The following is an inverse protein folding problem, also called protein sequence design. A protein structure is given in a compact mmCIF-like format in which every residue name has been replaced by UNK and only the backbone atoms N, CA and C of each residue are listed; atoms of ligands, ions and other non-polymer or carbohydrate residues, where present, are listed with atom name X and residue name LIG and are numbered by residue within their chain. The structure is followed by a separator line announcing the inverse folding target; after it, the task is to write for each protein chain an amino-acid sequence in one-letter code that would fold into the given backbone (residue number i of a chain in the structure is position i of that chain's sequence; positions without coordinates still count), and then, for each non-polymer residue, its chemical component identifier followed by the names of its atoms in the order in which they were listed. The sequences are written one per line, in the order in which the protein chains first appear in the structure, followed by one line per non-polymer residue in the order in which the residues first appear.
data_IF_945250774144
#
_entry.id   IF_945250774144
#
_cell.length_a   1.000
_cell.length_b   1.000
_cell.length_c   1.000
_cell.angle_alpha   90.00
_cell.angle_beta   90.00
_cell.angle_gamma   90.00
#
_symmetry.space_group_name_H-M   'P 1'
#
loop_
_entity.id
_entity.type
_entity.pdbx_description
1 polymer ?
#
# COMPACT_ATOMS: atom_id res chain seq x y z
N UNK A 1 -10.84 -20.91 -7.77
CA UNK A 1 -11.11 -20.07 -6.93
C UNK A 1 -12.06 -20.76 -5.97
N UNK A 2 -11.82 -20.49 -4.61
CA UNK A 2 -12.87 -21.52 -3.67
C UNK A 2 -14.25 -20.88 -4.26
N UNK A 3 -14.80 -22.18 -4.04
CA UNK A 3 -16.76 -22.13 -4.47
C UNK A 3 -17.82 -21.58 -3.75
N UNK A 4 -16.66 -20.29 -2.31
CA UNK A 4 -17.62 -19.85 -1.71
C UNK A 4 -17.48 -18.47 -1.68
N UNK A 5 -16.55 -17.81 -2.50
CA UNK A 5 -16.57 -16.52 -2.65
C UNK A 5 -17.63 -15.46 -3.21
N UNK A 6 -17.90 -14.88 -2.12
CA UNK A 6 -18.68 -13.56 -3.13
C UNK A 6 -18.52 -12.23 -2.26
N UNK A 7 -19.36 -11.06 -2.88
CA UNK A 7 -19.29 -9.58 -2.40
C UNK A 7 -17.58 -8.87 -2.46
N UNK A 8 -18.00 -7.92 -1.85
CA UNK A 8 -16.77 -7.05 -2.06
C UNK A 8 -16.21 -6.82 -0.80
N UNK A 9 -15.03 -6.21 -0.62
CA UNK A 9 -14.39 -6.35 0.83
C UNK A 9 -12.66 -5.79 0.78
N UNK A 10 -12.63 -5.86 1.84
CA UNK A 10 -11.12 -4.88 2.00
C UNK A 10 -10.32 -5.60 2.99
N UNK A 11 -9.06 -6.15 2.57
CA UNK A 11 -7.92 -7.13 3.21
C UNK A 11 -6.79 -6.28 3.87
N UNK A 12 -6.74 -6.51 4.94
CA UNK A 12 -5.37 -5.94 5.50
C UNK A 12 -4.69 -7.16 6.12
N UNK A 13 -3.71 -6.68 6.23
CA UNK A 13 -2.66 -7.88 7.17
C UNK A 13 -2.26 -7.12 7.85
N UNK A 14 -2.18 -7.75 9.30
CA UNK A 14 -1.38 -7.55 10.72
C UNK A 14 -1.21 -8.28 11.06
N UNK A 15 0.53 -8.54 11.57
CA UNK A 15 1.38 -9.04 12.34
C UNK A 15 2.15 -8.81 13.85
N UNK A 16 1.76 -8.06 14.36
CA UNK A 16 2.57 -7.50 15.66
C UNK A 16 1.76 -6.10 15.86
N UNK A 17 2.35 -6.26 17.02
CA UNK A 17 1.33 -4.96 17.91
C UNK A 17 1.15 -3.38 17.16
N UNK A 18 1.94 -3.04 16.25
CA UNK A 18 2.61 -1.88 15.57
C UNK A 18 1.35 -1.70 14.50
N UNK A 19 1.49 -2.99 13.84
CA UNK A 19 0.80 -3.21 12.77
C UNK A 19 -0.92 -3.17 12.81
N UNK A 20 -1.11 -3.66 14.15
CA UNK A 20 -2.86 -3.85 14.27
C UNK A 20 -3.23 -2.59 14.86
N UNK A 21 -2.58 -1.79 15.74
CA UNK A 21 -2.46 -0.16 15.76
C UNK A 21 -2.74 0.28 14.60
N UNK A 22 -1.79 0.58 13.82
CA UNK A 22 -1.92 1.02 12.21
C UNK A 22 -2.95 -0.05 11.74
N UNK A 23 -3.89 -0.44 11.22
CA UNK A 23 -4.68 -0.98 10.67
C UNK A 23 -5.97 -0.78 11.03
N UNK A 24 -5.89 -0.70 12.78
CA UNK A 24 -6.87 0.02 13.68
C UNK A 24 -7.48 1.23 13.40
N UNK A 25 -6.19 2.16 13.27
CA UNK A 25 -6.47 3.52 12.68
C UNK A 25 -7.10 3.62 11.05
N UNK A 26 -6.28 2.86 10.48
CA UNK A 26 -7.29 3.17 9.04
C UNK A 26 -8.54 2.59 9.46
N UNK A 27 -8.91 1.42 9.62
CA UNK A 27 -10.46 1.19 9.71
C UNK A 27 -11.31 1.80 10.73
N UNK A 28 -10.99 3.00 11.84
CA UNK A 28 -11.49 4.00 12.38
C UNK A 28 -11.64 5.35 11.48
N UNK A 29 -10.52 5.02 10.55
CA UNK A 29 -11.39 6.18 9.83
C UNK A 29 -11.34 6.07 8.61
N UNK A 30 -11.89 4.79 7.56
CA UNK A 30 -12.79 4.00 6.97
C UNK A 30 -14.47 4.24 7.70
N UNK A 31 -14.75 3.86 8.78
CA UNK A 31 -15.64 3.92 9.20
C UNK A 31 -16.26 5.51 9.78
N UNK A 32 -15.63 6.00 10.21
CA UNK A 32 -16.01 7.31 11.12
C UNK A 32 -15.73 8.27 10.51
N UNK A 33 -14.36 8.42 9.65
CA UNK A 33 -14.84 9.60 8.74
C UNK A 33 -15.20 9.56 7.35
N UNK A 34 -14.84 8.31 7.11
CA UNK A 34 -15.67 7.98 5.44
C UNK A 34 -16.74 7.33 5.02
N UNK A 35 -17.45 6.36 6.61
CA UNK A 35 -18.31 6.15 6.46
C UNK A 35 -18.70 4.88 5.48
N UNK A 36 -17.07 4.34 5.08
CA UNK A 36 -17.45 2.93 4.44
C UNK A 36 -17.81 2.07 4.70
N UNK A 37 -18.99 1.11 3.88
CA UNK A 37 -19.84 -0.01 4.46
C UNK A 37 -19.27 -1.44 3.76
N UNK A 38 -18.13 -1.19 3.40
CA UNK A 38 -17.03 -2.20 3.07
C UNK A 38 -16.74 -3.08 3.75
N UNK A 39 -17.41 -4.59 4.15
CA UNK A 39 -16.77 -5.40 5.00
C UNK A 39 -15.23 -6.11 5.13
N UNK A 40 -14.94 -6.20 6.06
CA UNK A 40 -13.31 -6.04 6.43
C UNK A 40 -12.78 -7.11 6.97
N UNK A 41 -11.60 -8.24 6.30
CA UNK A 41 -10.72 -9.27 7.07
C UNK A 41 -9.51 -8.38 7.54
N UNK A 42 -9.32 -8.82 8.74
CA UNK A 42 -7.90 -8.45 8.91
C UNK A 42 -7.01 -10.37 9.42
N UNK A 43 -6.38 -10.40 8.67
CA UNK A 43 -5.59 -11.45 8.60
C UNK A 43 -4.24 -10.99 9.58
N UNK A 44 -3.79 -12.37 9.97
CA UNK A 44 -2.71 -12.74 11.31
C UNK A 44 -2.05 -14.18 11.19
N UNK A 45 -0.86 -14.07 11.56
CA UNK A 45 -0.64 -15.54 11.63
C UNK A 45 -0.65 -15.85 12.98
N UNK A 46 -0.44 -17.37 13.06
CA UNK A 46 -1.20 -17.91 14.56
C UNK A 46 -0.62 -16.82 15.95
N UNK A 47 0.99 -17.33 15.82
CA UNK A 47 1.61 -16.70 17.07
C UNK A 47 1.55 -14.92 16.59
N UNK A 48 0.52 -14.08 15.65
CA UNK A 48 0.58 -12.76 15.95
C UNK A 48 -1.25 -12.52 16.14
N UNK A 49 -1.65 -13.93 16.98
CA UNK A 49 -3.20 -13.47 17.16
C UNK A 49 -3.29 -12.21 17.61
N UNK A 50 -4.64 -11.36 17.48
CA UNK A 50 -4.98 -9.99 18.50
C UNK A 50 -5.50 -10.46 19.83
N UNK A 51 -5.14 -9.69 20.80
CA UNK A 51 -5.88 -9.86 21.94
C UNK A 51 -7.37 -9.71 22.29
N UNK A 52 -7.69 -10.33 22.72
CA UNK A 52 -9.49 -10.38 23.38
C UNK A 52 -10.06 -8.99 22.71
N UNK A 53 -9.53 -8.12 23.47
CA UNK A 53 -9.48 -6.55 23.50
C UNK A 53 -9.60 -5.84 22.28
N UNK A 54 -8.72 -6.07 21.49
CA UNK A 54 -8.59 -5.84 19.82
C UNK A 54 -9.54 -6.39 19.24
N UNK A 55 -9.86 -7.98 19.24
CA UNK A 55 -10.82 -8.28 18.24
C UNK A 55 -12.32 -8.21 18.90
N UNK A 56 -12.40 -7.39 19.88
CA UNK A 56 -13.97 -6.68 19.95
C UNK A 56 -14.14 -5.52 19.60
N UNK A 57 -12.87 -4.50 19.54
CA UNK A 57 -12.82 -3.40 18.69
C UNK A 57 -13.01 -3.75 17.35
N UNK A 58 -11.83 -4.69 16.69
CA UNK A 58 -12.53 -4.97 15.25
C UNK A 58 -13.66 -5.45 15.10
N UNK A 59 -13.95 -5.94 15.39
CA UNK A 59 -15.66 -6.43 15.49
C UNK A 59 -16.25 -5.54 15.58
N UNK A 60 -16.48 -4.52 16.45
CA UNK A 60 -17.45 -3.28 16.50
C UNK A 60 -17.14 -2.79 15.59
N UNK A 61 -16.43 -2.55 14.53
CA UNK A 61 -15.86 -1.75 13.58
C UNK A 61 -16.56 -2.76 12.38
N UNK A 62 -16.90 -3.70 12.51
CA UNK A 62 -17.57 -4.48 11.13
C UNK A 62 -16.11 -5.03 10.53
N UNK A 63 -15.16 -5.40 11.20
CA UNK A 63 -13.96 -5.84 10.57
C UNK A 63 -13.73 -7.55 11.42
N UNK A 64 -13.13 -8.30 10.63
CA UNK A 64 -13.50 -9.59 11.27
C UNK A 64 -11.83 -10.38 11.27
N UNK A 65 -10.90 -10.29 12.38
CA UNK A 65 -9.75 -11.10 12.55
C UNK A 65 -10.23 -12.28 12.03
N UNK A 66 -8.75 -13.14 10.64
CA UNK A 66 -8.80 -14.12 10.12
C UNK A 66 -7.56 -14.63 10.68
N UNK A 67 -6.74 -15.89 10.98
CA UNK A 67 -5.93 -16.44 10.79
C UNK A 67 -5.37 -17.15 10.07
N UNK A 68 -3.90 -16.95 9.74
CA UNK A 68 -3.45 -17.69 8.29
C UNK A 68 -3.30 -19.09 8.81
N UNK A 69 -3.07 -19.39 9.83
CA UNK A 69 -2.42 -21.36 10.07
C UNK A 69 -3.78 -21.85 10.12
N UNK A 70 -4.89 -21.24 9.51
CA UNK A 70 -6.04 -22.06 9.40
C UNK A 70 -5.70 -23.25 8.46
N UNK A 71 -5.42 -24.82 8.36
CA UNK A 71 -4.66 -25.79 7.36
C UNK A 71 -6.30 -25.89 6.59
N UNK A 72 -7.17 -25.41 6.70
CA UNK A 72 -8.70 -25.78 5.54
C UNK A 72 -8.39 -24.57 4.55
N UNK A 73 -7.56 -23.64 4.55
CA UNK A 73 -7.47 -22.52 3.84
C UNK A 73 -7.13 -23.56 2.47
N UNK A 74 -6.70 -22.60 1.62
CA UNK A 74 -5.92 -22.50 0.02
C UNK A 74 -4.51 -22.30 0.18
N UNK A 75 -4.76 -21.58 0.62
CA UNK A 75 -3.09 -21.24 1.04
C UNK A 75 -2.22 -20.88 2.83
N UNK A 76 -2.59 -21.79 3.16
CA UNK A 76 -2.42 -21.46 4.86
C UNK A 76 -1.00 -21.73 5.01
N UNK A 77 -0.44 -20.88 6.08
CA UNK A 77 0.75 -20.53 6.39
C UNK A 77 1.07 -20.77 8.00
N UNK A 78 1.43 -22.19 7.74
CA UNK A 78 1.35 -22.90 9.53
C UNK A 78 2.60 -23.43 9.79
N UNK A 79 3.77 -22.41 9.30
CA UNK A 79 5.32 -23.17 9.90
C UNK A 79 5.63 -21.40 9.23
N UNK A 80 6.23 -20.65 10.18
CA UNK A 80 7.38 -19.58 9.59
C UNK A 80 8.26 -20.44 8.99
N UNK A 81 8.89 -19.88 7.83
CA UNK A 81 10.35 -20.37 7.13
C UNK A 81 11.17 -19.37 8.10
N UNK A 82 11.61 -18.67 8.42
CA UNK A 82 12.18 -17.38 9.67
C UNK A 82 11.04 -16.55 10.16
N UNK A 83 11.95 -16.54 11.20
CA UNK A 83 11.79 -15.20 12.55
C UNK A 83 10.85 -14.26 12.01
N UNK A 84 11.74 -14.02 10.68
CA UNK A 84 11.51 -12.18 10.85
C UNK A 84 10.96 -11.35 9.39
N UNK A 85 10.89 -12.56 8.36
CA UNK A 85 10.20 -12.50 6.78
C UNK A 85 9.16 -13.70 6.93
N UNK A 86 8.06 -13.21 6.38
CA UNK A 86 6.85 -13.75 5.57
C UNK A 86 6.21 -13.17 4.51
N UNK A 87 6.53 -13.19 3.04
CA UNK A 87 6.43 -12.59 2.03
C UNK A 87 5.56 -12.91 1.31
N UNK A 88 5.16 -14.51 1.62
CA UNK A 88 3.96 -14.78 0.77
C UNK A 88 2.32 -14.25 2.07
N UNK A 89 2.70 -13.44 2.93
CA UNK A 89 1.62 -13.44 3.44
C UNK A 89 -0.10 -12.56 2.54
N UNK A 90 0.58 -11.33 2.04
CA UNK A 90 -0.30 -10.54 1.27
C UNK A 90 -1.03 -11.15 0.23
N UNK A 91 -0.61 -11.90 -1.26
CA UNK A 91 -1.07 -12.94 -1.67
C UNK A 91 -2.14 -14.26 -0.93
N UNK A 92 -1.65 -14.71 0.29
CA UNK A 92 -2.25 -15.58 1.03
C UNK A 92 -3.52 -15.14 1.39
N UNK A 93 -3.56 -13.52 1.96
CA UNK A 93 -4.62 -13.32 2.40
C UNK A 93 -5.77 -12.45 1.54
N UNK A 94 -5.59 -12.19 0.01
CA UNK A 94 -6.04 -11.58 -0.82
C UNK A 94 -6.32 -13.17 -1.57
N UNK A 95 -6.01 -14.60 -1.50
CA UNK A 95 -6.47 -15.71 -2.18
C UNK A 95 -7.54 -16.31 -1.25
N UNK A 96 -7.65 -16.29 0.13
CA UNK A 96 -8.33 -17.18 1.18
C UNK A 96 -9.51 -16.04 1.73
N UNK A 97 -9.35 -14.56 1.51
CA UNK A 97 -10.72 -14.02 1.96
C UNK A 97 -11.91 -14.29 0.95
N UNK A 98 -12.73 -14.01 2.01
CA UNK A 98 -14.19 -14.71 1.67
C UNK A 98 -14.32 -13.51 0.67
N UNK A 99 -14.42 -12.45 0.07
CA UNK A 99 -14.43 -11.96 -0.98
C UNK A 99 -14.25 -12.45 -2.10
N UNK A 100 -15.44 -11.68 -3.50
CA UNK A 100 -14.94 -11.92 -4.62
C UNK A 100 -13.99 -10.93 -5.11
N UNK A 101 -14.62 -10.03 -4.55
CA UNK A 101 -13.65 -8.43 -5.07
C UNK A 101 -13.19 -7.96 -3.90
N UNK A 102 -11.77 -7.78 -4.49
CA UNK A 102 -10.74 -7.62 -2.77
C UNK A 102 -10.35 -5.95 -3.02
N UNK A 103 -10.02 -4.99 -2.28
CA UNK A 103 -9.09 -4.02 -2.21
C UNK A 103 -8.72 -4.13 -1.19
N UNK A 104 -7.35 -4.96 -1.56
CA UNK A 104 -5.85 -4.70 -0.53
C UNK A 104 -5.32 -3.81 -0.07
N UNK A 105 -5.38 -3.41 0.99
CA UNK A 105 -4.18 -2.81 1.72
C UNK A 105 -3.36 -2.69 2.86
N UNK A 106 -2.04 -2.32 2.83
CA UNK A 106 -0.82 -2.34 4.01
C UNK A 106 -1.33 -1.83 5.22
N UNK A 107 -1.35 -2.11 6.15
CA UNK A 107 -1.50 -1.66 7.66
C UNK A 107 -1.01 0.21 7.72
N UNK A 108 -0.44 0.36 6.82
CA UNK A 108 0.35 1.86 6.72
C UNK A 108 -0.37 2.81 5.61
N UNK A 109 -1.44 2.02 4.75
CA UNK A 109 -1.38 2.41 4.09
C UNK A 109 -3.22 3.08 4.33
N UNK A 110 -3.41 4.15 4.18
CA UNK A 110 -4.93 5.18 5.09
C UNK A 110 -6.07 5.55 3.83
N UNK A 111 -6.80 4.91 3.29
CA UNK A 111 -7.70 5.74 2.60
C UNK A 111 -7.94 7.57 2.56
N UNK A 112 -8.11 8.42 2.01
CA UNK A 112 -8.53 10.00 2.20
C UNK A 112 -9.78 9.75 1.53
N UNK A 113 -10.55 8.90 1.33
CA UNK A 113 -11.88 8.80 0.57
C UNK A 113 -12.37 7.80 0.88
N UNK A 114 -13.71 7.23 0.84
CA UNK A 114 -14.29 5.98 0.43
C UNK A 114 -14.31 5.36 -0.73
N UNK A 115 -13.63 4.48 -0.81
CA UNK A 115 -12.63 3.73 -2.06
C UNK A 115 -13.93 2.78 -2.20
N UNK A 116 -14.96 2.95 -1.92
CA UNK A 116 -15.92 1.81 -2.57
C UNK A 116 -16.42 1.67 -4.01
N UNK A 117 -15.78 2.82 -4.65
CA UNK A 117 -16.09 3.84 -5.52
C UNK A 117 -15.23 2.89 -7.10
N UNK A 118 -14.16 2.57 -6.43
CA UNK A 118 -12.58 1.31 -7.12
C UNK A 118 -13.61 0.58 -7.63
N UNK A 119 -14.54 -0.32 -7.28
CA UNK A 119 -14.92 -1.66 -7.67
C UNK A 119 -16.11 -1.20 -9.17
N UNK A 120 -16.21 -0.26 -8.96
CA UNK A 120 -17.21 0.55 -9.93
C UNK A 120 -16.61 1.36 -11.47
N UNK A 121 -15.49 1.36 -11.27
CA UNK A 121 -14.52 2.41 -12.79
C UNK A 121 -14.44 1.60 -13.69
N UNK A 122 -14.14 2.32 -15.02
CA UNK A 122 -14.40 1.59 -16.33
C UNK A 122 -13.06 0.58 -16.29
N UNK A 123 -11.97 0.94 -15.71
CA UNK A 123 -10.96 0.62 -15.42
C UNK A 123 -10.64 -0.53 -14.77
N UNK A 124 -11.42 -0.89 -13.71
CA UNK A 124 -11.78 -2.35 -13.18
C UNK A 124 -12.66 -3.19 -13.42
N UNK A 125 -13.69 -2.54 -14.09
CA UNK A 125 -14.33 -2.99 -14.85
C UNK A 125 -14.08 -4.10 -15.97
N UNK A 126 -13.40 -3.36 -16.68
CA UNK A 126 -12.27 -4.08 -17.85
C UNK A 126 -11.47 -4.91 -18.21
N UNK A 127 -10.35 -4.65 -16.42
CA UNK A 127 -9.53 -5.66 -16.64
C UNK A 127 -9.48 -6.33 -15.47
N UNK A 128 -10.10 -6.20 -14.14
CA UNK A 128 -10.32 -6.94 -13.03
C UNK A 128 -9.35 -6.50 -12.00
N UNK A 129 -8.48 -5.55 -12.31
CA UNK A 129 -6.84 -5.33 -11.56
C UNK A 129 -6.68 -4.16 -11.61
N UNK A 130 -7.10 -3.10 -10.79
CA UNK A 130 -6.18 -1.78 -10.44
C UNK A 130 -4.78 -1.79 -9.48
N UNK A 131 -3.77 -1.18 -9.97
CA UNK A 131 -2.65 -1.37 -9.20
C UNK A 131 -2.04 0.68 -9.24
N UNK A 132 -1.33 0.63 -8.58
CA UNK A 132 -0.89 2.43 -8.34
C UNK A 132 0.59 2.19 -8.73
N UNK A 133 1.33 3.29 -9.16
CA UNK A 133 2.54 3.14 -9.33
C UNK A 133 3.75 3.25 -8.27
N UNK A 134 5.03 3.41 -8.33
CA UNK A 134 5.36 3.24 -7.23
C UNK A 134 6.51 3.92 -8.11
N UNK A 135 8.04 4.35 -6.94
CA UNK A 135 9.18 5.58 -7.23
C UNK A 135 10.15 5.03 -8.02
N UNK A 136 10.16 4.16 -8.19
CA UNK A 136 11.31 3.37 -9.17
C UNK A 136 10.58 2.45 -10.38
N UNK A 137 11.58 2.02 -11.23
CA UNK A 137 11.75 1.31 -12.61
C UNK A 137 12.71 -0.05 -12.60
N UNK A 138 12.16 -1.06 -12.86
CA UNK A 138 13.50 -2.28 -12.69
C UNK A 138 14.18 -1.80 -14.14
N UNK A 139 15.47 -2.08 -13.89
CA UNK A 139 16.12 -1.84 -14.94
C UNK A 139 15.86 -3.06 -16.16
N UNK A 140 16.49 -2.18 -17.51
CA UNK A 140 15.98 -3.06 -18.72
C UNK A 140 16.85 -4.51 -18.99
N UNK A 141 18.18 -4.21 -17.89
CA UNK A 141 19.03 -5.62 -18.10
C UNK A 141 18.65 -6.42 -17.07
N UNK A 142 17.68 -6.54 -16.24
CA UNK A 142 16.86 -6.98 -15.16
C UNK A 142 16.72 -8.60 -15.73
N UNK A 143 17.04 -9.50 -14.97
CA UNK A 143 16.90 -10.93 -15.26
C UNK A 143 15.23 -11.08 -15.27
N UNK A 144 14.80 -10.68 -14.39
CA UNK A 144 13.50 -11.23 -14.61
C UNK A 144 12.57 -11.18 -16.02
N UNK A 145 12.77 -10.62 -16.81
CA UNK A 145 12.34 -10.17 -17.57
C UNK A 145 12.81 -11.65 -18.80
N UNK A 146 14.36 -12.41 -18.80
CA UNK A 146 14.47 -13.40 -19.29
C UNK A 146 13.66 -14.46 -18.35
N UNK A 147 13.56 -14.70 -17.23
CA UNK A 147 13.06 -15.76 -15.95
C UNK A 147 11.85 -15.86 -16.24
N UNK A 148 10.94 -14.58 -16.88
CA UNK A 148 9.52 -14.90 -16.85
C UNK A 148 8.96 -15.38 -18.11
N UNK A 149 9.88 -15.01 -19.63
CA UNK A 149 10.01 -14.64 -20.67
C UNK A 149 8.92 -13.62 -20.91
N UNK A 150 9.02 -12.19 -20.94
CA UNK A 150 8.43 -10.93 -20.75
C UNK A 150 9.43 -9.84 -21.61
N UNK A 151 8.54 -9.19 -22.10
CA UNK A 151 9.56 -8.24 -23.12
C UNK A 151 9.43 -7.22 -22.17
N UNK A 152 10.84 -6.43 -22.00
CA UNK A 152 11.56 -5.23 -21.22
C UNK A 152 10.48 -4.16 -21.77
N UNK A 153 10.17 -3.28 -20.77
CA UNK A 153 9.53 -2.28 -21.14
C UNK A 153 9.66 -0.85 -19.98
N UNK A 154 9.95 0.22 -20.47
CA UNK A 154 10.87 1.43 -19.21
C UNK A 154 9.60 1.61 -18.73
N UNK A 155 7.94 0.98 -17.97
CA UNK A 155 7.77 1.65 -17.02
C UNK A 155 7.86 1.56 -15.70
N UNK A 156 7.08 2.07 -14.99
CA UNK A 156 6.85 2.28 -13.35
C UNK A 156 6.72 0.50 -13.00
N UNK A 157 7.33 0.85 -11.55
CA UNK A 157 6.96 -0.56 -10.19
C UNK A 157 5.58 0.03 -10.18
N UNK A 158 4.94 -1.54 -9.82
CA UNK A 158 3.90 -1.24 -8.96
C UNK A 158 4.21 -1.55 -7.28
N UNK A 159 3.05 -0.12 -6.78
CA UNK A 159 3.21 -0.28 -5.17
C UNK A 159 2.34 -1.11 -4.56
N UNK A 160 2.14 -2.41 -4.22
CA UNK A 160 1.46 -3.20 -3.60
C UNK A 160 0.96 -2.77 -1.72
N UNK A 161 1.31 -1.63 -1.60
CA UNK A 161 0.43 -1.25 -0.35
C UNK A 161 -0.95 -0.60 -0.27
N UNK A 162 -1.75 -1.49 -1.65
CA UNK A 162 -3.03 -1.18 -2.09
C UNK A 162 -3.04 -1.62 -4.05
N UNK A 163 -4.14 -2.65 -3.82
CA UNK A 163 -4.85 -3.33 -5.10
C UNK A 163 -5.97 -3.33 -5.21
N UNK A 164 -6.59 -3.87 -6.06
CA UNK A 164 -8.10 -3.79 -6.24
C UNK A 164 -8.47 -5.07 -7.06
N UNK A 165 -8.46 -6.33 -6.63
CA UNK A 165 -8.54 -7.68 -7.26
C UNK A 165 -9.79 -7.97 -7.63
N UNK A 166 -10.63 -8.62 -8.55
CA UNK A 166 -11.38 -9.38 -9.21
C UNK A 166 -11.03 -10.70 -9.04
N UNK A 167 -10.99 -11.35 -8.13
CA UNK A 167 -10.42 -12.68 -7.70
C UNK A 167 -11.10 -14.27 -8.74
N UNK A 168 -12.35 -13.49 -9.70
CA UNK A 168 -12.54 -14.47 -10.46
C UNK A 168 -11.90 -14.43 -11.62
N UNK A 169 -11.51 -12.95 -11.83
CA UNK A 169 -10.97 -12.74 -13.27
C UNK A 169 -9.35 -12.88 -13.01
N UNK A 170 -9.02 -12.73 -12.20
CA UNK A 170 -7.51 -12.77 -11.64
C UNK A 170 -6.64 -13.78 -10.62
N UNK A 171 -7.87 -15.32 -10.55
CA UNK A 171 -7.54 -16.52 -10.21
C UNK A 171 -6.08 -16.98 -10.34
N UNK A 172 -5.68 -16.99 -11.56
CA UNK A 172 -4.59 -17.69 -12.17
C UNK A 172 -3.66 -16.55 -11.66
N UNK A 173 -3.05 -15.58 -12.33
CA UNK A 173 -1.83 -14.80 -11.62
C UNK A 173 -1.75 -14.11 -10.45
N UNK A 174 -2.83 -14.55 -9.62
CA UNK A 174 -2.88 -14.38 -8.40
C UNK A 174 -2.29 -15.89 -7.51
N UNK A 175 -1.99 -16.98 -7.85
CA UNK A 175 -1.47 -18.11 -8.00
C UNK A 175 0.35 -17.90 -8.29
N UNK A 176 0.46 -17.15 -8.93
CA UNK A 176 1.69 -17.07 -10.03
C UNK A 176 2.21 -15.68 -8.74
N UNK A 177 1.37 -14.98 -8.12
CA UNK A 177 2.40 -14.02 -7.44
C UNK A 177 2.26 -14.95 -6.47
N UNK A 178 1.92 -15.25 -5.40
CA UNK A 178 1.94 -16.48 -4.39
C UNK A 178 2.98 -17.17 -4.63
N UNK A 179 2.90 -17.66 -5.83
CA UNK A 179 4.03 -18.29 -5.89
C UNK A 179 5.56 -18.30 -6.21
N UNK A 180 5.48 -17.25 -6.47
CA UNK A 180 6.89 -16.21 -6.72
C UNK A 180 6.91 -15.62 -4.76
N UNK A 181 6.30 -15.22 -4.40
CA UNK A 181 6.44 -14.70 -3.00
C UNK A 181 7.17 -16.21 -1.98
N UNK A 182 5.98 -17.21 -2.84
CA UNK A 182 6.93 -18.68 -1.95
C UNK A 182 8.10 -18.65 -1.96
N UNK A 183 8.72 -18.41 -3.29
CA UNK A 183 10.32 -19.10 -3.95
C UNK A 183 11.21 -17.85 -4.02
N UNK A 184 10.56 -16.90 -2.83
CA UNK A 184 11.62 -15.49 -2.77
C UNK A 184 13.06 -15.76 -3.01
N UNK A 185 14.05 -16.96 -2.87
CA UNK A 185 15.42 -17.23 -2.75
C UNK A 185 15.30 -16.70 -4.26
N UNK A 186 14.52 -16.99 -5.20
CA UNK A 186 15.19 -16.92 -6.67
C UNK A 186 14.29 -15.58 -7.13
N UNK A 187 13.12 -15.52 -6.91
CA UNK A 187 12.00 -14.33 -7.65
C UNK A 187 12.76 -13.01 -7.05
N UNK A 188 13.34 -12.83 -5.68
CA UNK A 188 14.15 -11.93 -4.92
C UNK A 188 15.36 -12.02 -5.19
N UNK A 189 15.67 -12.53 -5.79
CA UNK A 189 17.14 -11.71 -6.78
C UNK A 189 17.21 -10.52 -7.59
N UNK A 190 16.14 -10.83 -8.50
CA UNK A 190 15.96 -9.95 -9.57
C UNK A 190 14.53 -8.88 -9.06
N UNK A 191 14.11 -9.29 -7.79
CA UNK A 191 12.62 -8.74 -7.69
C UNK A 191 12.90 -7.60 -6.08
N UNK A 192 12.10 -6.36 -6.33
CA UNK A 192 12.76 -5.45 -4.93
C UNK A 192 11.48 -6.00 -3.63
N UNK A 193 11.34 -7.59 -3.56
CA UNK A 193 10.37 -8.13 -2.39
C UNK A 193 8.87 -8.30 -3.06
N UNK A 194 7.71 -8.74 -2.00
CA UNK A 194 6.59 -9.45 -2.60
C UNK A 194 5.97 -8.39 -3.47
N UNK A 195 6.01 -7.22 -3.19
CA UNK A 195 4.86 -6.16 -3.68
C UNK A 195 5.53 -6.56 -5.14
N UNK A 196 6.66 -6.66 -6.12
CA UNK A 196 6.68 -6.62 -7.11
C UNK A 196 6.14 -7.68 -8.49
N UNK A 197 5.81 -8.59 -7.45
CA UNK A 197 5.50 -9.98 -7.83
C UNK A 197 4.06 -10.31 -8.25
N UNK A 198 2.93 -9.18 -7.81
CA UNK A 198 1.72 -9.08 -8.15
C UNK A 198 1.91 -8.33 -10.12
N UNK A 199 2.92 -7.11 -10.16
CA UNK A 199 2.27 -6.74 -11.60
C UNK A 199 3.42 -7.68 -12.70
N UNK A 200 4.32 -8.65 -12.21
CA UNK A 200 4.62 -9.44 -12.61
C UNK A 200 4.26 -10.73 -12.91
N UNK A 201 3.18 -11.19 -12.16
CA UNK A 201 2.78 -12.36 -12.45
C UNK A 201 1.83 -12.13 -13.55
N UNK A 202 1.02 -10.72 -13.37
CA UNK A 202 0.09 -10.83 -14.63
C UNK A 202 0.86 -10.26 -16.16
N UNK A 203 2.18 -9.60 -15.70
CA UNK A 203 2.70 -9.66 -17.46
C UNK A 203 3.04 -11.17 -17.65
N UNK A 204 3.51 -11.47 -16.94
CA UNK A 204 4.16 -13.80 -17.01
C UNK A 204 3.08 -14.00 -17.78
N UNK A 205 1.85 -13.86 -17.61
CA UNK A 205 0.58 -14.65 -18.00
C UNK A 205 -0.39 -13.92 -18.71
N UNK A 206 0.44 -12.96 -19.53
CA UNK A 206 -0.49 -11.74 -20.70
C UNK A 206 -1.95 -11.45 -19.91
N UNK A 207 -2.15 -11.77 -18.88
CA UNK A 207 -3.20 -10.87 -17.93
C UNK A 207 -3.47 -9.44 -18.05
N UNK A 208 -4.58 -9.08 -18.54
CA UNK A 208 -5.06 -7.46 -18.20
C UNK A 208 -5.41 -6.97 -16.59
N UNK A 209 -4.71 -5.78 -16.52
CA UNK A 209 -4.45 -5.06 -15.21
C UNK A 209 -4.25 -3.47 -16.09
N UNK A 210 -5.23 -2.61 -14.82
CA UNK A 210 -4.91 -1.23 -15.20
C UNK A 210 -3.92 -0.53 -14.45
N UNK A 211 -2.77 0.03 -14.49
CA UNK A 211 -1.99 0.72 -13.92
C UNK A 211 -2.63 2.13 -13.69
N UNK A 212 -2.64 2.80 -12.38
CA UNK A 212 -3.22 4.19 -12.72
C UNK A 212 -2.13 5.28 -13.50
N UNK A 213 -2.48 6.18 -13.62
CA UNK A 213 -2.18 6.89 -14.69
C UNK A 213 -1.23 7.86 -13.84
N UNK A 214 -2.07 8.35 -12.76
CA UNK A 214 -1.06 9.63 -11.75
C UNK A 214 0.59 9.10 -11.12
N UNK A 215 1.11 9.66 -11.84
CA UNK A 215 2.34 9.24 -11.12
C UNK A 215 2.11 9.53 -9.64
N UNK A 216 3.25 8.98 -8.25
CA UNK A 216 2.81 8.94 -7.16
C UNK A 216 3.77 10.28 -6.44
N UNK A 217 2.61 11.07 -6.22
CA UNK A 217 2.98 12.34 -5.06
C UNK A 217 3.81 11.82 -3.50
N UNK A 218 4.13 12.85 -2.59
CA UNK A 218 4.92 12.69 -1.51
C UNK A 218 4.13 13.67 -0.63
N UNK A 219 4.41 13.29 0.71
CA UNK A 219 3.58 14.22 1.64
C UNK A 219 5.05 14.05 2.61
N UNK A 220 5.20 15.17 3.66
CA UNK A 220 6.15 15.16 4.78
C UNK A 220 6.22 16.69 5.47
N UNK A 221 7.29 16.46 5.75
CA UNK A 221 7.97 18.04 6.23
C UNK A 221 9.37 18.52 6.01
N UNK A 222 9.61 19.94 6.16
CA UNK A 222 10.91 20.71 6.39
C UNK A 222 11.97 20.39 7.34
N UNK A 223 13.00 19.31 6.82
CA UNK A 223 13.98 19.02 7.80
C UNK A 223 15.22 20.24 7.07
N UNK A 224 15.84 21.07 8.03
CA UNK A 224 16.93 21.81 7.54
C UNK A 224 16.23 22.56 6.40
N UNK A 225 15.56 23.69 6.02
CA UNK A 225 15.16 23.65 5.17
C UNK A 225 15.23 22.95 3.36
N UNK A 226 15.41 21.70 3.90
CA UNK A 226 14.80 20.63 2.99
C UNK A 226 13.64 19.64 2.89
N UNK A 227 13.25 19.50 1.72
CA UNK A 227 11.38 18.76 2.04
C UNK A 227 12.01 17.45 2.26
N UNK A 228 11.27 16.86 3.36
CA UNK A 228 11.94 15.53 4.29
C UNK A 228 10.00 14.69 3.60
N UNK A 229 10.00 13.89 2.55
CA UNK A 229 9.23 13.48 2.22
C UNK A 229 8.92 11.80 2.90
N UNK A 230 7.84 11.57 3.30
CA UNK A 230 8.30 10.47 4.15
C UNK A 230 7.05 9.45 4.15
N UNK A 231 5.84 9.85 3.13
CA UNK A 231 5.02 8.90 2.83
C UNK A 231 3.88 9.48 1.63
N UNK A 232 3.52 8.08 0.64
CA UNK A 232 3.49 8.24 -0.66
C UNK A 232 2.13 8.64 -0.59
N UNK A 233 1.82 9.94 -1.83
CA UNK A 233 0.17 10.03 -2.05
C UNK A 233 0.00 9.12 -3.35
N UNK A 234 -1.12 9.14 -3.38
CA UNK A 234 -1.42 8.11 -4.36
C UNK A 234 -2.88 8.20 -4.75
N UNK A 235 -3.46 8.73 -6.28
CA UNK A 235 -4.45 9.09 -6.71
C UNK A 235 -5.55 8.14 -7.30
N UNK A 236 -6.90 8.19 -7.17
CA UNK A 236 -7.78 8.20 -7.56
C UNK A 236 -7.81 7.57 -9.29
N UNK A 237 -7.55 6.14 -10.03
CA UNK A 237 -8.00 6.14 -10.92
C UNK A 237 -8.99 7.17 -12.14
N UNK A 238 -8.99 7.09 -12.76
CA UNK A 238 -9.79 7.77 -13.66
C UNK A 238 -9.82 9.34 -13.62
N UNK A 239 -9.02 9.81 -13.44
CA UNK A 239 -8.84 11.49 -13.14
C UNK A 239 -8.69 12.04 -14.43
N UNK A 240 -9.10 12.94 -14.37
CA UNK A 240 -8.59 13.71 -16.03
C UNK A 240 -7.09 14.20 -15.64
N UNK A 241 -6.42 14.59 -16.92
CA UNK A 241 -5.49 15.09 -16.77
C UNK A 241 -5.60 17.15 -15.68
N UNK A 242 -5.03 16.79 -14.71
CA UNK A 242 -5.59 18.31 -13.98
C UNK A 242 -6.06 18.27 -12.48
N UNK A 243 -6.98 17.01 -12.25
CA UNK A 243 -7.59 17.36 -11.11
C UNK A 243 -7.40 15.45 -10.01
N UNK A 244 -6.14 15.35 -9.62
CA UNK A 244 -6.06 14.17 -9.13
C UNK A 244 -6.14 14.37 -7.79
N UNK A 245 -7.15 13.22 -7.85
CA UNK A 245 -7.89 13.25 -6.06
C UNK A 245 -6.73 12.10 -5.21
N UNK A 246 -6.39 12.91 -4.51
CA UNK A 246 -5.70 11.96 -3.96
C UNK A 246 -6.31 10.85 -2.92
N UNK A 247 -6.37 9.77 -2.92
CA UNK A 247 -6.76 8.77 -2.92
C UNK A 247 -6.32 7.60 -1.34
N UNK A 248 -4.96 8.00 -1.84
CA UNK A 248 -4.21 6.79 -0.52
C UNK A 248 -3.40 7.62 -0.37
N UNK A 249 -3.24 7.66 1.57
CA UNK A 249 -1.97 8.46 2.56
C UNK A 249 -0.95 7.52 2.65
N UNK A 250 0.19 6.46 1.92
CA UNK A 250 0.65 5.38 2.43
C UNK A 250 2.31 5.85 3.26
N UNK A 251 1.76 5.38 4.29
CA UNK A 251 3.25 6.19 5.25
C UNK A 251 4.18 5.46 5.84
N UNK A 252 4.78 4.52 4.21
CA UNK A 252 5.98 4.22 4.40
C UNK A 252 7.46 4.40 4.54
N UNK A 253 7.30 5.34 4.75
CA UNK A 253 8.98 6.11 5.42
C UNK A 253 8.70 6.31 7.04
N UNK A 254 7.88 6.87 7.20
CA UNK A 254 6.53 7.13 8.39
C UNK A 254 6.83 6.42 9.69
N UNK A 255 6.54 4.94 8.77
CA UNK A 255 6.42 3.78 9.88
C UNK A 255 7.89 3.18 10.47
N UNK A 256 8.90 3.55 9.98
CA UNK A 256 10.10 3.32 10.30
C UNK A 256 11.10 4.80 11.16
N UNK A 257 10.47 5.56 11.07
CA UNK A 257 10.64 6.78 11.77
C UNK A 257 10.24 6.62 13.48
N UNK A 258 11.34 7.11 14.27
CA UNK A 258 11.46 7.07 15.35
C UNK A 258 10.41 8.12 15.56
N UNK A 259 9.25 7.58 16.68
CA UNK A 259 7.54 8.38 17.37
C UNK A 259 8.56 9.51 17.80
N UNK A 260 9.63 9.30 18.45
CA UNK A 260 10.41 11.00 18.82
C UNK A 260 10.43 12.17 18.08
N UNK A 261 10.65 11.90 16.73
CA UNK A 261 10.75 12.85 16.00
C UNK A 261 9.12 13.67 15.38
N UNK A 262 8.09 13.08 15.58
CA UNK A 262 7.18 13.95 15.73
C UNK A 262 5.85 13.46 16.87
N UNK A 263 6.70 13.30 18.01
CA UNK A 263 5.94 13.37 19.65
C UNK A 263 6.78 14.48 19.89
N UNK A 264 6.72 14.96 20.66
CA UNK A 264 7.17 16.08 21.78
C UNK A 264 6.36 16.35 22.89
N UNK A 265 6.44 15.55 23.63
CA UNK A 265 5.92 15.90 25.16
C UNK A 265 4.37 14.77 24.59
N UNK A 266 3.10 15.23 25.34
CA UNK A 266 1.50 14.38 25.25
C UNK A 266 1.29 15.07 23.80
N UNK A 267 1.97 15.79 22.82
CA UNK A 267 1.03 16.13 21.87
C UNK A 267 1.94 15.58 20.59
N UNK A 268 1.47 15.47 19.70
CA UNK A 268 1.74 14.66 18.12
C UNK A 268 2.35 15.96 17.14
N UNK A 269 3.21 16.35 17.04
CA UNK A 269 2.82 17.16 16.00
C UNK A 269 2.37 16.58 14.40
N UNK A 270 2.05 17.18 13.70
CA UNK A 270 1.66 16.85 12.43
C UNK A 270 2.54 16.80 11.45
N UNK A 271 2.93 15.64 10.79
CA UNK A 271 3.62 14.79 10.17
C UNK A 271 4.04 15.73 8.71
N UNK A 272 2.44 15.79 8.30
CA UNK A 272 2.65 16.17 7.22
C UNK A 272 2.58 17.91 7.04
N UNK A 273 2.77 18.66 6.27
CA UNK A 273 3.09 19.97 6.43
C UNK A 273 2.42 20.26 4.89
N UNK A 274 3.57 19.58 4.37
CA UNK A 274 3.53 19.97 2.70
C UNK A 274 3.30 18.39 2.38
N UNK A 275 2.46 18.38 0.99
CA UNK A 275 2.21 18.13 -0.52
C UNK A 275 2.83 18.16 -1.44
N UNK A 276 3.89 16.85 -1.90
CA UNK A 276 4.98 17.01 -3.14
C UNK A 276 4.10 17.00 -4.12
N UNK A 277 4.03 16.83 -5.57
CA UNK A 277 3.12 16.22 -7.00
C UNK A 277 4.15 16.48 -7.70
N UNK A 278 4.38 16.11 -8.56
CA UNK A 278 4.78 16.16 -10.47
C UNK A 278 3.60 17.07 -11.13
N UNK A 279 4.62 18.31 -11.81
CA UNK A 279 3.56 18.75 -12.48
C UNK A 279 3.06 17.96 -13.81
N UNK A 280 3.80 17.36 -14.28
CA UNK A 280 2.91 16.00 -15.26
C UNK A 280 2.86 14.54 -15.18
N UNK A 281 1.53 14.37 -13.79
CA UNK A 281 1.66 13.11 -13.02
C UNK A 281 1.34 11.84 -14.03
N UNK A 282 0.66 12.38 -15.04
CA UNK A 282 0.11 11.54 -16.12
C UNK A 282 1.49 11.02 -16.88
N UNK A 283 2.19 11.77 -17.26
CA UNK A 283 3.04 11.15 -18.32
C UNK A 283 4.12 11.29 -18.01
N UNK A 284 4.71 11.22 -16.46
CA UNK A 284 5.99 11.23 -16.08
C UNK A 284 6.92 10.03 -16.46
N UNK A 285 7.95 10.30 -16.81
CA UNK A 285 8.83 9.00 -17.04
C UNK A 285 10.27 9.25 -16.82
N UNK A 286 10.26 10.57 -16.13
CA UNK A 286 11.69 11.37 -15.93
C UNK A 286 12.21 11.79 -14.55
N UNK A 287 11.06 12.35 -13.65
CA UNK A 287 11.16 13.02 -12.56
C UNK A 287 11.17 11.61 -11.52
N UNK A 288 12.59 11.38 -10.75
CA UNK A 288 12.87 10.37 -9.51
C UNK A 288 12.92 10.84 -8.28
N UNK A 289 12.10 10.50 -7.74
CA UNK A 289 12.50 10.47 -6.34
C UNK A 289 13.98 9.91 -5.68
N UNK A 290 14.68 10.49 -5.12
CA UNK A 290 15.91 10.60 -4.32
C UNK A 290 15.94 10.17 -2.63
N UNK A 291 15.94 9.04 -2.22
CA UNK A 291 16.25 8.74 -0.67
C UNK A 291 16.98 9.44 -0.38
N UNK A 292 16.83 9.89 1.02
CA UNK A 292 18.36 10.38 1.40
C UNK A 292 18.07 10.25 3.26
N UNK A 293 19.31 10.20 3.88
CA UNK A 293 18.84 10.50 5.82
C UNK A 293 19.41 12.03 5.90
N UNK A 294 18.27 12.25 6.63
CA UNK A 294 17.98 14.03 6.78
C UNK A 294 19.25 13.20 8.66
N UNK A 295 19.95 15.26 8.18
CA UNK A 295 21.08 15.33 9.29
C UNK A 295 20.13 15.17 10.55
N UNK A 296 19.17 14.69 11.22
CA UNK A 296 18.71 14.43 12.37
C UNK A 296 18.37 12.74 12.49
N UNK A 297 18.52 12.49 11.24
CA UNK A 297 18.55 10.59 11.38
C UNK A 297 17.10 10.63 10.86
N UNK A 298 15.83 10.95 10.03
CA UNK A 298 15.34 10.38 9.65
C UNK A 298 15.26 10.19 8.13
N UNK A 299 14.59 8.83 7.01
CA UNK A 299 14.70 8.24 6.31
C UNK A 299 13.78 9.80 5.24
N UNK A 300 13.77 10.28 4.49
CA UNK A 300 13.15 10.25 3.72
C UNK A 300 13.31 10.66 2.00
N UNK A 301 12.63 11.32 1.30
CA UNK A 301 12.65 11.38 0.07
C UNK A 301 12.35 12.80 -0.16
N UNK A 302 12.71 13.29 -1.58
CA UNK A 302 12.72 14.30 -2.25
C UNK A 302 12.76 13.94 -3.81
N UNK A 303 11.61 14.45 -4.83
CA UNK A 303 12.12 14.77 -6.22
C UNK A 303 13.86 15.02 -6.36
N UNK A 304 14.31 14.74 -7.35
CA UNK A 304 15.11 14.65 -8.32
C UNK A 304 14.88 16.08 -8.59
N UNK A 305 15.56 17.22 -8.78
CA UNK A 305 15.99 18.82 -9.17
C UNK A 305 16.92 18.94 -10.73
N UNK A 306 17.18 17.97 -11.46
CA UNK A 306 18.00 17.88 -12.32
C UNK A 306 17.77 18.75 -13.27
N UNK A 307 18.57 18.99 -14.00
CA UNK A 307 18.31 20.55 -15.18
C UNK A 307 17.46 19.22 -16.25
N UNK A 308 15.97 20.21 -16.78
CA UNK A 308 15.41 19.57 -17.62
C UNK A 308 14.49 18.57 -17.56
N UNK A 309 14.22 18.37 -16.19
CA UNK A 309 13.14 17.50 -15.60
C UNK A 309 12.14 18.62 -14.99
N UNK A 310 11.07 18.18 -15.05
CA UNK A 310 9.63 18.89 -14.71
C UNK A 310 9.73 19.69 -13.44
N UNK A 311 8.94 20.69 -13.31
CA UNK A 311 9.18 21.15 -11.86
C UNK A 311 8.22 19.91 -11.04
N UNK A 312 8.36 20.30 -9.40
CA UNK A 312 7.25 19.64 -8.87
C UNK A 312 6.02 20.82 -8.22
N UNK A 313 4.80 20.61 -7.94
CA UNK A 313 4.11 21.84 -7.27
C UNK A 313 4.01 21.12 -5.93
N UNK A 314 4.41 21.95 -4.75
CA UNK A 314 4.06 21.65 -3.74
C UNK A 314 3.35 22.81 -2.82
N UNK A 315 2.44 22.37 -1.79
CA UNK A 315 1.10 22.28 -1.47
C UNK A 315 1.07 22.37 -0.35
N UNK A 316 0.39 23.28 0.82
CA UNK A 316 -0.17 23.17 1.80
C UNK A 316 -0.89 21.75 2.46
N UNK A 317 -0.90 20.76 3.19
CA UNK A 317 -1.31 19.45 3.52
C UNK A 317 -2.55 19.41 3.27
N UNK A 318 -2.76 20.34 4.38
CA UNK A 318 -4.14 20.89 5.14
C UNK A 318 -5.32 21.41 4.06
N UNK A 319 -4.80 22.01 3.19
CA UNK A 319 -4.99 22.42 1.88
C UNK A 319 -5.64 21.66 1.11
N UNK A 320 -4.98 20.68 0.55
CA UNK A 320 -5.18 19.55 -0.24
C UNK A 320 -6.20 18.16 0.39
N UNK A 321 -5.84 18.06 2.07
CA UNK A 321 -6.41 16.77 2.65
C UNK A 321 -6.73 17.32 3.86
N UNK A 322 -8.07 18.45 3.90
CA UNK A 322 -8.52 19.22 5.11
C UNK A 322 -8.90 18.13 6.07
N UNK A 323 -8.68 18.52 7.34
CA UNK A 323 -9.36 17.31 8.65
C UNK A 323 -8.77 16.20 8.68
N UNK A 324 -8.03 15.39 7.60
CA UNK A 324 -7.15 14.22 7.25
C UNK A 324 -6.25 14.01 8.57
N UNK A 325 -5.67 14.74 8.65
CA UNK A 325 -4.65 14.61 9.52
C UNK A 325 -5.06 14.60 10.93
N UNK A 326 -5.93 15.52 11.51
CA UNK A 326 -6.24 15.95 12.69
C UNK A 326 -7.29 14.52 12.97
N UNK A 327 -7.99 13.99 11.89
CA UNK A 327 -8.26 12.43 12.33
C UNK A 327 -7.45 11.68 12.77
N UNK A 328 -6.53 11.30 11.68
CA UNK A 328 -5.86 10.21 11.66
C UNK A 328 -5.02 10.45 13.46
N UNK A 329 -4.65 11.52 13.65
CA UNK A 329 -4.38 11.63 15.25
C UNK A 329 -5.50 11.23 16.19
N UNK A 330 -6.85 11.46 16.21
CA UNK A 330 -7.57 11.97 16.70
C UNK A 330 -8.01 9.86 17.15
N UNK A 331 -7.69 9.15 15.86
CA UNK A 331 -8.06 7.74 15.84
C UNK A 331 -6.72 6.94 16.20
N UNK A 332 -5.85 7.59 16.57
CA UNK A 332 -4.91 6.72 17.24
C UNK A 332 -3.48 6.56 16.24
N UNK A 333 -3.24 7.16 15.16
CA UNK A 333 -2.59 7.32 14.32
C UNK A 333 -0.78 7.99 15.00
N UNK A 334 0.19 7.52 15.29
CA UNK A 334 1.68 7.64 15.49
C UNK A 334 2.49 7.94 15.04
N UNK A 335 2.64 8.12 13.92
CA UNK A 335 3.65 8.61 13.05
C UNK A 335 5.19 8.12 13.01
N UNK A 336 4.82 6.92 13.39
CA UNK A 336 6.45 6.30 14.22
C UNK A 336 6.80 5.09 14.37
N UNK A 337 7.56 4.45 14.34
CA UNK A 337 8.03 2.71 15.42
C UNK A 337 8.04 3.47 17.14
N UNK A 338 7.98 2.33 17.94
CA UNK A 338 8.18 2.60 19.03
C UNK A 338 9.75 1.51 19.66
N UNK A 339 10.58 2.66 19.14
CA UNK A 339 11.73 1.91 19.43
C UNK A 339 12.00 1.65 20.47
N UNK A 340 11.93 1.14 21.44
CA UNK A 340 12.25 0.88 22.93
C UNK A 340 14.05 0.87 23.24
#
# INVERSE_FOLDING_TARGET
MPSTTSGRGIVLVAGNRDTFDRTLTAIKLLRHMHHCQLSIEVWHLSDEQPSEHMRQELESLGATPRDLSDPQLVRPIIHRRNADKQFQIKAAAVINSAFKEVLYLDSDNVPAHDPTFLFDTAEYKATGALFWPDFWKTHGENKIFDVLDIPCEDEWEQESGQMVIDKEKSWVPLQLAWYMQKHYEIYFQFLNGDKDTFKYAWKALDMPYHMTEAFVGMAGTMVNNRFCGHTMLQYAPGSDQDDDTILFVHANLLKITDRKHFIHGDQPEHPWDLAKRSSMSHANTWIKPEFYVSTQGQACMDFTHRQGEPDAITEDFDSVLPDFQTNYFKYGGIGGETRS
#
